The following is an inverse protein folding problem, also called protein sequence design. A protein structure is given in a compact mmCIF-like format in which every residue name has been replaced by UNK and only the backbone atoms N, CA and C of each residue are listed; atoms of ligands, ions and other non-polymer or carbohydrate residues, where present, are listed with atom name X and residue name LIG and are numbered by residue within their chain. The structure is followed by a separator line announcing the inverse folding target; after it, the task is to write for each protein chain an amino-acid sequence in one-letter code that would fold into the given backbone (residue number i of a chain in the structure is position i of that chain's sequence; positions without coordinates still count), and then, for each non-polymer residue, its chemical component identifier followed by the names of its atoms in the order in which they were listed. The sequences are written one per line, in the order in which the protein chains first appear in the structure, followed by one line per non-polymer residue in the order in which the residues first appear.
data_IF_383713527392
#
_entry.id   IF_383713527392
#
_cell.length_a   1.000
_cell.length_b   1.000
_cell.length_c   1.000
_cell.angle_alpha   90.00
_cell.angle_beta   90.00
_cell.angle_gamma   90.00
#
_symmetry.space_group_name_H-M   'P 1'
#
loop_
_entity.id
_entity.type
_entity.pdbx_description
1 polymer ?
#
# COMPACT_ATOMS: atom_id res chain seq x y z
N UNK A 1 8.51 25.60 4.03
CA UNK A 1 9.00 23.87 4.20
C UNK A 1 8.04 23.17 3.24
N UNK A 2 8.43 22.21 3.13
CA UNK A 2 7.72 21.52 2.33
C UNK A 2 7.46 20.46 3.16
N UNK A 3 5.93 20.31 2.98
CA UNK A 3 5.14 19.30 4.39
C UNK A 3 5.74 17.14 3.51
N UNK A 4 6.87 16.96 3.89
CA UNK A 4 7.58 15.75 3.59
C UNK A 4 6.87 14.72 4.39
N UNK A 5 5.53 15.01 5.32
CA UNK A 5 4.74 14.12 5.75
C UNK A 5 3.84 13.96 4.61
N UNK A 6 3.05 15.00 4.35
CA UNK A 6 2.51 14.61 3.26
C UNK A 6 2.54 13.59 2.10
N UNK A 7 3.82 14.03 1.42
CA UNK A 7 4.56 13.27 0.46
C UNK A 7 4.59 12.02 0.52
N UNK A 8 5.28 11.58 1.88
CA UNK A 8 5.92 10.42 2.54
C UNK A 8 4.86 9.32 2.47
N UNK A 9 3.12 10.17 2.79
CA UNK A 9 2.02 9.40 2.71
C UNK A 9 1.48 9.22 1.69
N UNK A 10 1.49 10.04 0.87
CA UNK A 10 1.10 10.08 -0.71
C UNK A 10 1.84 8.79 -1.21
N UNK A 11 2.89 8.85 -1.33
CA UNK A 11 4.09 7.56 -1.97
C UNK A 11 3.63 6.89 -1.14
N UNK A 12 3.72 6.81 -0.03
CA UNK A 12 3.31 5.28 0.69
C UNK A 12 2.32 4.78 0.61
N UNK A 13 0.67 5.69 0.15
CA UNK A 13 -0.46 5.25 -0.14
C UNK A 13 -0.39 4.62 -1.27
N UNK A 14 0.56 4.93 -2.53
CA UNK A 14 0.34 4.57 -4.01
C UNK A 14 0.85 3.16 -3.58
N UNK A 15 2.64 2.96 -3.25
CA UNK A 15 3.01 1.68 -3.00
C UNK A 15 2.14 0.84 -2.56
N UNK A 16 1.84 0.98 -1.39
CA UNK A 16 0.67 0.18 -0.65
C UNK A 16 -0.53 -0.56 -1.90
N UNK A 17 -0.88 0.33 -2.78
CA UNK A 17 -1.97 -0.11 -3.17
C UNK A 17 -1.46 -0.82 -4.42
N UNK A 18 -0.57 -0.72 -4.96
CA UNK A 18 0.68 -1.44 -6.31
C UNK A 18 0.49 -2.73 -5.67
N UNK A 19 0.84 -3.04 -4.05
CA UNK A 19 1.71 -4.04 -3.88
C UNK A 19 0.27 -5.11 -3.39
N UNK A 20 -1.07 -4.23 -3.61
CA UNK A 20 -2.43 -5.07 -2.68
C UNK A 20 -2.94 -5.77 -4.10
N UNK A 21 -2.73 -4.72 -5.27
CA UNK A 21 -2.99 -5.28 -6.62
C UNK A 21 -1.94 -6.10 -7.78
N UNK A 22 -1.18 -6.29 -6.91
CA UNK A 22 -0.02 -7.05 -7.97
C UNK A 22 -0.39 -8.77 -8.01
N UNK A 23 -0.62 -8.60 -9.21
CA UNK A 23 -0.93 -9.90 -9.68
C UNK A 23 0.12 -11.16 -9.78
N UNK A 24 0.95 -11.23 -9.43
CA UNK A 24 1.94 -12.48 -8.99
C UNK A 24 2.09 -12.53 -8.03
N UNK A 25 1.10 -11.96 -6.94
CA UNK A 25 0.66 -12.52 -5.92
C UNK A 25 -0.84 -13.27 -5.30
N UNK A 26 -1.34 -14.59 -5.25
CA UNK A 26 -2.56 -14.49 -5.55
C UNK A 26 -3.44 -14.32 -4.15
N UNK A 27 -3.76 -12.66 -4.13
CA UNK A 27 -4.06 -12.74 -2.45
C UNK A 27 -5.72 -13.46 -2.31
N UNK A 28 -5.49 -13.47 -1.14
CA UNK A 28 -6.90 -14.28 -0.33
C UNK A 28 -7.02 -13.25 0.75
N UNK A 29 -8.65 -13.09 0.74
CA UNK A 29 -8.95 -12.01 1.98
C UNK A 29 -8.62 -12.23 3.04
N UNK A 30 -8.18 -12.98 3.69
CA UNK A 30 -7.19 -13.10 4.72
C UNK A 30 -5.80 -12.54 4.77
N UNK A 31 -5.16 -12.64 3.82
CA UNK A 31 -3.47 -11.97 3.39
C UNK A 31 -3.67 -10.68 3.24
N UNK A 32 -4.82 -10.59 2.62
CA UNK A 32 -5.11 -8.83 1.87
C UNK A 32 -5.49 -8.29 3.44
N UNK A 33 -6.02 -8.67 3.83
CA UNK A 33 -6.69 -7.85 5.24
C UNK A 33 -5.49 -7.97 6.38
N UNK A 34 -4.64 -8.96 6.44
CA UNK A 34 -3.53 -9.33 7.31
C UNK A 34 -2.54 -7.92 6.50
N UNK A 35 -2.60 -7.12 5.43
CA UNK A 35 -1.07 -6.56 5.21
C UNK A 35 -1.91 -4.86 5.44
N UNK A 36 -3.47 -4.62 4.88
CA UNK A 36 -4.21 -3.47 5.23
C UNK A 36 -4.05 -3.24 6.72
N UNK A 37 -4.34 -3.71 7.89
CA UNK A 37 -3.93 -3.44 9.32
C UNK A 37 -2.66 -2.77 9.56
#
# INVERSE_FOLDING_TARGET
MADLKSTFLKVYSVLKQELLEDPAFEWTPDSRQWVER
#
